data_IF_422765298391
#
_entry.id   IF_422765298391
#
_cell.length_a   1.000
_cell.length_b   1.000
_cell.length_c   1.000
_cell.angle_alpha   90.00
_cell.angle_beta   90.00
_cell.angle_gamma   90.00
#
_symmetry.space_group_name_H-M   'P 1'
#
loop_
_entity.id
_entity.type
_entity.pdbx_description
1 polymer ?
#
# COMPACT_ATOMS: atom_id res chain seq x y z
N UNK A 1 -24.85 19.57 -3.03
CA UNK A 1 -24.86 18.55 -2.24
C UNK A 1 -23.97 17.86 -3.00
N UNK A 2 -22.20 17.11 -2.31
CA UNK A 2 -21.92 17.20 -3.03
C UNK A 2 -20.79 15.99 -2.26
N UNK A 3 -21.91 15.06 -1.37
CA UNK A 3 -21.35 13.69 -0.98
C UNK A 3 -21.27 12.49 -1.66
N UNK A 4 -20.11 12.33 -2.65
CA UNK A 4 -19.74 11.25 -3.08
C UNK A 4 -18.99 10.99 -1.93
N UNK A 5 -19.09 9.98 -1.34
CA UNK A 5 -18.90 8.83 -0.74
C UNK A 5 -17.69 8.34 -1.65
N UNK A 6 -16.45 8.31 -1.82
CA UNK A 6 -15.43 7.63 -2.16
C UNK A 6 -15.53 6.31 -1.42
N UNK A 7 -15.84 5.29 -1.71
CA UNK A 7 -16.04 4.08 -1.48
C UNK A 7 -14.21 3.40 -1.49
N UNK A 8 -13.58 4.11 -0.51
CA UNK A 8 -12.55 2.87 -0.76
C UNK A 8 -12.90 1.74 -0.70
N UNK A 9 -12.98 0.97 -1.21
CA UNK A 9 -13.74 -0.49 -1.10
C UNK A 9 -13.00 -1.28 0.05
N UNK A 10 -13.86 -2.54 0.58
CA UNK A 10 -13.73 -3.14 1.66
C UNK A 10 -12.42 -3.79 1.82
N UNK A 11 -11.58 -4.19 3.01
CA UNK A 11 -10.25 -4.72 2.95
C UNK A 11 -10.68 -6.41 2.56
N UNK A 12 -10.05 -6.87 1.70
CA UNK A 12 -9.77 -8.73 1.45
C UNK A 12 -9.95 -9.42 2.67
N UNK A 13 -10.47 -10.81 2.80
CA UNK A 13 -11.19 -11.19 3.43
C UNK A 13 -9.32 -12.11 3.68
N UNK A 14 -9.20 -12.46 5.04
CA UNK A 14 -8.52 -13.68 5.16
C UNK A 14 -7.08 -12.57 6.09
N UNK A 15 -6.29 -13.28 6.86
CA UNK A 15 -4.67 -12.93 7.33
C UNK A 15 -4.12 -11.87 6.47
N UNK A 16 -3.36 -10.70 6.99
CA UNK A 16 -2.13 -10.28 6.37
C UNK A 16 -2.61 -9.17 5.02
N UNK A 17 -4.34 -9.09 5.36
CA UNK A 17 -4.69 -8.01 4.34
C UNK A 17 -4.46 -6.56 4.67
N UNK A 18 -4.01 -6.25 5.48
CA UNK A 18 -3.23 -5.19 5.81
C UNK A 18 -2.16 -4.64 6.44
N UNK A 19 -1.72 -3.45 6.48
CA UNK A 19 -0.58 -3.62 7.37
C UNK A 19 -0.21 -1.80 7.68
N UNK A 20 0.87 -1.52 8.78
CA UNK A 20 0.79 -0.19 9.24
C UNK A 20 2.52 -0.29 8.76
N UNK A 21 2.20 0.87 8.11
CA UNK A 21 3.88 1.61 8.22
C UNK A 21 4.59 2.92 8.91
N UNK A 22 5.47 3.58 8.47
CA UNK A 22 6.05 5.24 8.60
C UNK A 22 7.13 5.46 7.57
N UNK A 23 6.84 6.49 7.49
CA UNK A 23 7.02 7.58 6.60
C UNK A 23 8.04 8.69 7.72
N UNK A 24 9.29 8.79 7.94
CA UNK A 24 9.28 10.24 8.26
C UNK A 24 8.73 10.26 9.87
N UNK A 25 8.73 8.84 11.12
CA UNK A 25 7.76 8.74 11.97
C UNK A 25 6.59 9.01 11.58
N UNK A 26 5.65 9.11 10.62
CA UNK A 26 4.41 9.17 10.63
C UNK A 26 3.96 8.54 9.87
N UNK A 27 2.68 7.51 10.63
CA UNK A 27 1.78 6.50 10.32
C UNK A 27 1.24 6.49 9.23
N UNK A 28 1.48 5.63 8.61
CA UNK A 28 0.07 5.41 7.18
C UNK A 28 -0.23 3.91 7.03
N UNK A 29 -1.55 3.36 7.06
CA UNK A 29 -2.26 2.26 6.96
C UNK A 29 -2.24 2.01 5.22
N UNK A 30 -1.67 0.63 4.67
CA UNK A 30 -2.17 0.16 3.73
C UNK A 30 -2.72 -1.07 3.46
N UNK A 31 -3.99 -1.41 3.17
CA UNK A 31 -4.57 -2.62 2.53
C UNK A 31 -4.81 -3.15 1.47
N UNK A 32 -5.41 -4.26 0.82
CA UNK A 32 -5.55 -4.92 -0.08
C UNK A 32 -7.33 -4.39 -0.21
N UNK A 33 -7.79 -4.11 -1.30
CA UNK A 33 -8.93 -3.88 -1.46
C UNK A 33 -9.25 -4.42 -3.06
N UNK A 34 -9.60 -5.90 -2.90
CA UNK A 34 -9.48 -6.59 -4.50
C UNK A 34 -8.04 -6.78 -4.54
N UNK A 35 -8.35 -6.45 -6.30
CA UNK A 35 -7.09 -5.98 -6.88
C UNK A 35 -6.07 -4.96 -6.56
N UNK A 36 -6.41 -3.86 -5.61
CA UNK A 36 -5.85 -2.60 -5.92
C UNK A 36 -5.26 -2.68 -4.34
N UNK A 37 -4.69 -1.95 -3.92
CA UNK A 37 -3.93 -1.55 -2.90
C UNK A 37 -4.02 -0.03 -1.84
N UNK A 38 -5.07 0.15 -0.96
CA UNK A 38 -5.73 1.82 -0.83
C UNK A 38 -4.74 1.95 0.13
N UNK A 39 -3.98 3.04 0.62
CA UNK A 39 -3.07 3.60 1.37
C UNK A 39 -3.62 4.73 2.19
N UNK A 40 -4.20 4.92 3.20
CA UNK A 40 -4.56 5.68 4.31
C UNK A 40 -3.82 6.41 5.08
N UNK A 41 -3.71 7.95 5.40
CA UNK A 41 -3.09 8.72 6.73
C UNK A 41 -3.79 7.97 7.99
N UNK A 42 -3.08 8.71 9.03
CA UNK A 42 -3.43 8.29 10.37
C UNK A 42 -5.02 8.36 10.68
N UNK A 43 -5.14 9.95 9.92
CA UNK A 43 -6.16 9.99 9.98
C UNK A 43 -7.56 9.63 9.02
N UNK A 44 -7.24 8.31 8.59
CA UNK A 44 -8.01 7.73 7.66
C UNK A 44 -8.35 8.34 6.55
N UNK A 45 -8.17 9.36 5.97
CA UNK A 45 -7.96 10.24 4.95
C UNK A 45 -7.42 9.67 3.73
N UNK A 46 -7.65 9.07 2.72
CA UNK A 46 -6.79 8.18 1.25
C UNK A 46 -5.88 9.37 0.85
N UNK A 47 -4.96 8.69 0.81
CA UNK A 47 -3.66 9.11 0.37
C UNK A 47 -3.60 8.89 -1.35
N UNK A 48 -3.59 7.34 -1.99
CA UNK A 48 -3.21 6.87 -2.64
C UNK A 48 -4.14 5.81 -3.03
N UNK A 49 -4.23 5.09 -4.11
CA UNK A 49 -4.81 3.92 -4.37
C UNK A 49 -3.59 3.21 -5.68
N UNK A 50 -3.17 2.42 -4.92
CA UNK A 50 -2.39 1.81 -6.37
C UNK A 50 -2.93 0.82 -7.01
N UNK A 51 -3.79 0.77 -8.47
CA UNK A 51 -4.53 0.52 -9.37
C UNK A 51 -3.83 -0.97 -9.51
N UNK A 52 -4.80 -2.09 -9.48
CA UNK A 52 -4.66 -3.48 -9.94
C UNK A 52 -4.57 -3.36 -11.17
N UNK A 53 -5.51 -2.85 -11.93
CA UNK A 53 -5.13 -3.10 -13.28
C UNK A 53 -3.76 -2.56 -13.85
N UNK A 54 -2.45 -1.89 -13.48
CA UNK A 54 -1.08 -1.95 -13.26
C UNK A 54 -0.47 -3.37 -13.21
N UNK A 55 -1.11 -4.55 -12.67
CA UNK A 55 -0.91 -5.87 -12.32
C UNK A 55 -1.51 -6.95 -12.63
N UNK A 56 -2.08 -6.85 -13.58
CA UNK A 56 -3.21 -7.79 -14.27
C UNK A 56 -4.60 -7.89 -13.69
N UNK A 57 -5.15 -6.97 -12.83
CA UNK A 57 -6.23 -7.42 -12.36
C UNK A 57 -6.09 -8.33 -11.11
N UNK A 58 -5.27 -9.01 -10.64
CA UNK A 58 -5.05 -9.83 -10.10
C UNK A 58 -5.16 -9.37 -8.42
N UNK A 59 -5.84 -10.49 -7.76
CA UNK A 59 -6.13 -10.22 -6.16
C UNK A 59 -5.09 -9.98 -5.49
N UNK A 60 -4.87 -8.93 -4.49
CA UNK A 60 -4.34 -8.69 -3.97
C UNK A 60 -4.04 -9.54 -2.64
N UNK A 61 -3.21 -10.89 -2.67
CA UNK A 61 -3.23 -11.69 -1.66
C UNK A 61 -2.58 -11.31 0.17
N UNK A 62 -1.90 -10.72 0.17
CA UNK A 62 -0.78 -9.53 1.23
C UNK A 62 -0.35 -8.67 1.01
N UNK A 63 0.07 -8.02 1.98
CA UNK A 63 0.11 -6.66 2.01
C UNK A 63 1.38 -6.82 3.07
N UNK A 64 2.25 -6.52 3.27
CA UNK A 64 3.22 -5.70 4.60
C UNK A 64 4.45 -4.67 4.05
N UNK A 65 4.18 -3.52 5.71
CA UNK A 65 4.09 -2.49 5.75
C UNK A 65 5.92 -2.17 6.04
N UNK A 66 7.06 -1.44 5.38
CA UNK A 66 7.89 -1.42 6.44
C UNK A 66 7.99 0.22 7.57
N UNK A 67 8.50 -0.27 8.92
CA UNK A 67 8.21 0.72 9.95
C UNK A 67 9.42 1.78 9.73
N UNK A 68 10.72 1.53 8.94
CA UNK A 68 11.41 2.08 8.86
C UNK A 68 11.70 2.96 7.28
N UNK A 69 11.80 2.14 6.24
CA UNK A 69 12.16 2.88 4.82
C UNK A 69 10.26 3.35 4.29
N UNK A 70 9.30 2.88 4.54
CA UNK A 70 7.91 2.95 4.37
C UNK A 70 7.27 2.38 3.08
N UNK A 71 8.16 1.43 3.00
CA UNK A 71 7.80 0.77 1.82
C UNK A 71 6.78 -0.65 1.81
N UNK A 72 5.90 -0.82 0.81
CA UNK A 72 5.10 -1.67 0.66
C UNK A 72 5.42 -2.84 0.03
N UNK A 73 5.18 -4.46 0.57
CA UNK A 73 4.77 -5.17 -0.07
C UNK A 73 4.18 -5.59 -0.52
N UNK A 74 3.73 -6.24 -1.78
CA UNK A 74 2.25 -6.59 -1.97
C UNK A 74 2.21 -7.87 -3.15
N UNK A 75 1.89 -9.14 -2.59
CA UNK A 75 1.77 -10.07 -3.64
C UNK A 75 0.17 -10.27 -4.47
N UNK A 76 0.83 -10.54 -5.86
CA UNK A 76 -0.21 -10.81 -7.04
C UNK A 76 -0.14 -12.07 -7.43
N UNK A 77 -0.41 -12.87 -6.73
CA UNK A 77 -0.51 -13.97 -7.19
C UNK A 77 0.77 -14.58 -6.50
N UNK A 78 1.71 -14.64 -7.84
CA UNK A 78 2.94 -15.35 -7.82
C UNK A 78 4.20 -14.09 -8.25
N UNK A 79 3.56 -12.81 -8.43
CA UNK A 79 4.73 -11.76 -8.43
C UNK A 79 4.10 -11.12 -6.86
N UNK A 80 5.64 -10.74 -6.61
CA UNK A 80 5.38 -9.58 -5.45
C UNK A 80 6.21 -8.46 -5.84
N UNK A 81 5.22 -7.22 -5.76
CA UNK A 81 5.47 -5.93 -6.09
C UNK A 81 6.00 -4.89 -4.95
N UNK A 82 7.00 -4.52 -5.09
CA UNK A 82 7.84 -3.33 -3.77
C UNK A 82 7.49 -2.29 -4.24
N UNK A 83 6.59 -1.53 -3.34
CA UNK A 83 6.36 0.14 -3.42
C UNK A 83 7.23 1.15 -2.65
N UNK A 84 7.85 2.06 -3.18
CA UNK A 84 8.36 3.20 -2.15
C UNK A 84 7.64 4.38 -1.84
N UNK A 85 7.81 4.87 -0.99
CA UNK A 85 7.20 6.23 -0.79
C UNK A 85 8.10 7.70 -1.69
N UNK A 86 7.45 8.45 -2.15
CA UNK A 86 8.18 9.38 -3.04
C UNK A 86 7.45 10.51 -2.32
N UNK A 87 8.68 11.68 -2.38
CA UNK A 87 7.74 12.95 -1.70
C UNK A 87 7.26 13.84 -3.00
N UNK A 88 6.36 14.48 -2.76
CA UNK A 88 5.42 14.69 -3.83
C UNK A 88 5.59 16.91 -3.76
N UNK A 89 6.00 17.36 -4.21
CA UNK A 89 5.94 18.88 -3.75
C UNK A 89 4.65 19.33 -3.35
N UNK A 90 4.54 20.42 -2.47
CA UNK A 90 2.84 20.60 -1.74
C UNK A 90 2.71 21.69 -2.75
N UNK A 91 1.05 21.01 -3.45
CA UNK A 91 0.27 21.81 -4.64
C UNK A 91 -0.54 22.24 -3.52
N UNK A 92 -0.51 23.40 -2.55
CA UNK A 92 -1.63 23.84 -2.00
C UNK A 92 -2.25 23.11 -1.15
N UNK A 93 -2.94 23.89 0.16
CA UNK A 93 -3.75 23.34 1.73
C UNK A 93 -2.46 21.99 2.22
N UNK A 94 -1.90 22.44 2.88
CA UNK A 94 -1.37 21.33 4.11
C UNK A 94 -2.20 20.12 4.56
N UNK A 95 -1.51 19.18 3.15
CA UNK A 95 -2.24 17.63 3.45
C UNK A 95 -1.12 16.92 4.17
N UNK A 96 -1.35 16.32 5.04
CA UNK A 96 -0.46 15.71 6.60
C UNK A 96 0.65 14.46 5.98
N UNK A 97 0.70 14.49 5.09
CA UNK A 97 1.99 13.53 4.23
C UNK A 97 2.11 13.51 2.80
N UNK A 98 3.03 14.08 2.32
CA UNK A 98 3.20 14.45 1.03
C UNK A 98 3.86 13.61 0.37
N UNK A 99 3.49 12.13 0.15
CA UNK A 99 4.38 11.12 -0.50
C UNK A 99 3.22 10.66 -1.17
N UNK A 100 3.55 9.71 -2.23
CA UNK A 100 3.06 8.85 -3.25
C UNK A 100 3.90 8.17 -3.32
N UNK A 101 3.28 6.39 -3.01
CA UNK A 101 4.26 5.10 -3.77
C UNK A 101 4.01 4.73 -4.90
N UNK A 102 5.35 4.93 -5.58
CA UNK A 102 5.54 4.18 -6.44
C UNK A 102 6.09 2.63 -6.91
N UNK A 103 6.06 1.92 -7.85
CA UNK A 103 6.18 0.96 -8.01
C UNK A 103 7.86 0.60 -8.17
N UNK A 104 8.92 0.64 -7.13
CA UNK A 104 10.23 0.32 -7.30
C UNK A 104 10.98 -0.90 -7.86
N UNK A 105 10.37 -2.05 -7.53
CA UNK A 105 10.55 -3.40 -7.90
C UNK A 105 9.20 -4.57 -8.06
N UNK A 106 10.01 -5.12 -8.70
CA UNK A 106 9.11 -6.55 -8.47
C UNK A 106 9.71 -7.86 -8.66
N UNK A 107 9.59 -9.02 -8.02
CA UNK A 107 9.90 -10.12 -8.33
C UNK A 107 9.07 -11.47 -8.32
N UNK A 108 9.24 -12.93 -9.01
CA UNK A 108 8.55 -13.94 -9.44
C UNK A 108 9.06 -15.13 -8.51
N UNK A 109 8.02 -15.35 -7.86
CA UNK A 109 7.96 -16.85 -6.79
C UNK A 109 7.23 -17.61 -7.48
N UNK A 110 7.99 -19.19 -7.26
CA UNK A 110 7.87 -20.76 -7.52
C UNK A 110 6.31 -20.81 -7.41
N UNK A 111 5.69 -19.90 -6.40
CA UNK A 111 3.99 -20.45 -5.72
C UNK A 111 3.65 -18.89 -5.04
N UNK A 112 2.23 -18.86 -5.45
CA UNK A 112 2.00 -17.96 -4.48
C UNK A 112 1.94 -17.95 -3.07
N UNK A 113 2.35 -16.19 -2.81
CA UNK A 113 2.82 -15.83 -1.22
C UNK A 113 1.06 -15.50 -0.73
N UNK A 114 1.89 -16.69 0.60
CA UNK A 114 0.17 -16.43 1.80
C UNK A 114 0.33 -15.03 2.96
N UNK A 115 2.04 -14.79 2.99
CA UNK A 115 2.43 -13.88 4.08
C UNK A 115 3.52 -12.97 3.64
N UNK A 116 3.42 -11.98 3.72
CA UNK A 116 4.68 -10.89 3.65
C UNK A 116 5.09 -10.36 4.65
N UNK A 117 6.51 -10.67 5.20
CA UNK A 117 7.16 -9.39 6.25
C UNK A 117 7.96 -8.78 6.22
N UNK A 118 8.27 -7.64 6.18
CA UNK A 118 9.33 -6.82 6.24
C UNK A 118 10.20 -7.17 7.78
N UNK A 119 11.50 -7.15 7.23
CA UNK A 119 12.54 -7.59 8.58
C UNK A 119 12.44 -6.03 9.52
N UNK A 120 11.93 -6.30 10.40
CA UNK A 120 11.77 -5.12 11.15
C UNK A 120 13.03 -4.19 11.56
N UNK A 121 14.00 -4.18 11.14
CA UNK A 121 14.93 -3.34 10.95
C UNK A 121 15.51 -2.61 9.56
N UNK A 122 14.88 -3.22 8.78
CA UNK A 122 15.06 -2.85 7.33
C UNK A 122 16.23 -2.88 6.35
N UNK A 123 17.10 -3.88 7.06
CA UNK A 123 18.39 -4.33 6.55
C UNK A 123 18.63 -4.78 5.35
#
# INVERSE_FOLDING_TARGET
>A
MNLHQVLTGAVNPGENCFSVGSVNDQPFTAYASGCDIVILGSDFERIQIIPGAKHGNIQVGCVDCSLQSGQIAASYGKIICVFEPVEVSPQGKAQKLNYHWQKSGQFVLQSVAQILTWHPTGT
#
